data_IF_355027743268
#
_entry.id   IF_355027743268
#
_cell.length_a   1.000
_cell.length_b   1.000
_cell.length_c   1.000
_cell.angle_alpha   90.00
_cell.angle_beta   90.00
_cell.angle_gamma   90.00
#
_symmetry.space_group_name_H-M   'P 1'
#
loop_
_entity.id
_entity.type
_entity.pdbx_description
1 polymer ?
#
# COMPACT_ATOMS: atom_id res chain seq x y z
N UNK A 1 -30.04 -15.00 14.37
CA UNK A 1 -31.03 -15.35 13.54
C UNK A 1 -31.25 -14.64 12.72
N UNK A 2 -32.22 -13.39 13.07
CA UNK A 2 -33.17 -12.67 12.25
C UNK A 2 -31.76 -11.89 11.43
N UNK A 3 -31.12 -11.15 12.12
CA UNK A 3 -29.90 -10.15 11.55
C UNK A 3 -29.21 -11.01 10.27
N UNK A 4 -28.85 -12.02 10.63
CA UNK A 4 -28.04 -12.69 9.30
C UNK A 4 -28.55 -12.65 8.69
N UNK A 5 -30.55 -13.44 8.58
CA UNK A 5 -31.45 -13.51 7.06
C UNK A 5 -31.21 -12.14 6.68
N UNK A 6 -31.86 -11.15 7.22
CA UNK A 6 -31.81 -10.01 6.91
C UNK A 6 -30.23 -9.35 6.00
N UNK A 7 -29.19 -10.11 6.77
CA UNK A 7 -27.46 -9.99 6.27
C UNK A 7 -27.76 -10.30 4.86
N UNK A 8 -28.10 -11.63 4.78
CA UNK A 8 -27.99 -12.56 3.41
C UNK A 8 -28.68 -11.79 2.27
N UNK A 9 -30.17 -11.04 2.92
CA UNK A 9 -31.05 -10.68 1.36
C UNK A 9 -30.28 -9.68 0.91
N UNK A 10 -29.73 -8.85 2.06
CA UNK A 10 -29.13 -7.32 1.43
C UNK A 10 -27.46 -7.62 0.78
N UNK A 11 -26.92 -8.37 1.33
CA UNK A 11 -25.34 -8.72 0.16
C UNK A 11 -26.00 -9.61 -1.06
N UNK A 12 -27.03 -10.31 -1.28
CA UNK A 12 -26.70 -11.71 -2.39
C UNK A 12 -28.23 -10.75 -3.28
N UNK A 13 -28.49 -9.33 -2.46
CA UNK A 13 -29.54 -8.52 -3.79
C UNK A 13 -28.46 -7.74 -4.18
N UNK A 14 -27.29 -7.40 -3.65
CA UNK A 14 -26.11 -6.15 -3.63
C UNK A 14 -25.35 -7.01 -5.04
N UNK A 15 -25.07 -8.14 -4.92
CA UNK A 15 -24.33 -9.46 -5.27
C UNK A 15 -24.88 -9.35 -7.13
N UNK A 16 -26.59 -8.97 -7.12
CA UNK A 16 -27.30 -9.31 -8.56
C UNK A 16 -26.97 -8.46 -9.66
N UNK A 17 -25.74 -6.96 -8.96
CA UNK A 17 -25.86 -5.87 -9.41
C UNK A 17 -23.98 -6.29 -10.51
N UNK A 18 -23.52 -7.45 -10.12
CA UNK A 18 -22.20 -7.71 -10.69
C UNK A 18 -22.53 -7.99 -12.04
N UNK A 19 -21.43 -6.81 -12.38
CA UNK A 19 -21.59 -7.04 -14.17
C UNK A 19 -19.78 -7.75 -14.57
N UNK A 20 -18.76 -8.01 -13.80
CA UNK A 20 -17.30 -7.85 -14.50
C UNK A 20 -17.54 -9.20 -13.22
N UNK A 21 -16.93 -10.48 -13.99
CA UNK A 21 -16.80 -11.74 -13.66
C UNK A 21 -17.78 -12.61 -13.62
N UNK A 22 -17.77 -14.04 -12.35
CA UNK A 22 -19.13 -15.13 -12.09
C UNK A 22 -18.23 -15.29 -10.71
N UNK A 23 -19.78 -15.08 -10.10
CA UNK A 23 -19.17 -15.72 -8.23
C UNK A 23 -20.24 -16.86 -8.56
N UNK A 24 -19.86 -17.90 -8.04
CA UNK A 24 -20.81 -18.80 -7.37
C UNK A 24 -20.97 -19.22 -5.82
N UNK A 25 -21.84 -19.00 -5.08
CA UNK A 25 -21.58 -19.60 -3.68
C UNK A 25 -22.35 -20.23 -3.38
N UNK A 26 -21.75 -21.22 -2.82
CA UNK A 26 -22.33 -22.21 -1.89
C UNK A 26 -22.91 -22.28 -0.17
N UNK A 27 -24.20 -22.17 -0.20
CA UNK A 27 -24.80 -21.21 1.61
C UNK A 27 -24.29 -22.40 2.77
N UNK A 28 -24.10 -22.28 3.75
CA UNK A 28 -24.15 -23.28 4.84
C UNK A 28 -25.18 -24.26 4.65
N UNK A 29 -26.19 -23.78 4.30
CA UNK A 29 -27.26 -24.85 3.75
C UNK A 29 -27.30 -26.09 2.30
N UNK A 30 -26.30 -25.88 2.12
CA UNK A 30 -25.74 -26.18 0.81
C UNK A 30 -26.52 -26.26 -0.70
N UNK A 31 -27.64 -24.92 -0.43
CA UNK A 31 -28.17 -23.93 -1.37
C UNK A 31 -26.99 -23.14 -2.01
N UNK A 32 -26.90 -23.43 -3.37
CA UNK A 32 -26.28 -22.72 -4.29
C UNK A 32 -26.39 -21.26 -4.95
N UNK A 33 -25.93 -20.42 -5.22
CA UNK A 33 -26.49 -18.87 -5.48
C UNK A 33 -25.33 -18.87 -6.86
N UNK A 34 -25.80 -18.26 -8.00
CA UNK A 34 -25.21 -17.93 -9.12
C UNK A 34 -25.26 -16.47 -9.34
N UNK A 35 -24.21 -15.63 -9.62
CA UNK A 35 -23.95 -14.32 -9.85
C UNK A 35 -22.76 -13.57 -10.73
N UNK A 36 -23.28 -12.76 -11.92
CA UNK A 36 -22.40 -12.33 -12.83
C UNK A 36 -22.72 -13.34 -13.90
N UNK A 37 -21.96 -13.28 -15.53
CA UNK A 37 -21.84 -13.97 -16.37
C UNK A 37 -20.60 -15.00 -16.12
N UNK A 38 -21.20 -16.19 -16.46
CA UNK A 38 -19.97 -17.45 -16.55
C UNK A 38 -19.56 -17.27 -17.87
N UNK A 39 -19.29 -16.63 -18.68
CA UNK A 39 -18.43 -16.91 -19.75
C UNK A 39 -17.27 -15.68 -19.25
N UNK A 40 -17.40 -14.97 -18.07
CA UNK A 40 -16.01 -14.12 -17.93
C UNK A 40 -15.06 -15.43 -17.65
N UNK A 41 -13.72 -14.29 -17.49
CA UNK A 41 -12.72 -15.58 -17.06
C UNK A 41 -12.03 -15.41 -15.52
N UNK A 42 -12.73 -14.21 -14.87
CA UNK A 42 -12.38 -13.77 -13.66
C UNK A 42 -13.66 -14.88 -12.97
N UNK A 43 -13.59 -15.96 -12.77
CA UNK A 43 -14.68 -17.37 -12.15
C UNK A 43 -13.97 -17.35 -10.60
N UNK A 44 -14.90 -17.15 -9.44
CA UNK A 44 -14.42 -17.33 -8.02
C UNK A 44 -16.01 -18.26 -7.64
N UNK A 45 -15.41 -19.10 -7.08
CA UNK A 45 -15.91 -20.02 -6.03
C UNK A 45 -15.93 -19.54 -4.59
N UNK A 46 -17.16 -19.69 -3.67
CA UNK A 46 -17.20 -19.18 -1.98
C UNK A 46 -17.81 -20.20 -1.62
N UNK A 47 -17.36 -20.70 -0.37
CA UNK A 47 -18.05 -21.86 0.33
C UNK A 47 -18.60 -21.12 1.78
N UNK A 48 -19.42 -20.51 2.25
CA UNK A 48 -19.78 -19.97 3.63
C UNK A 48 -19.83 -21.03 4.31
N UNK A 49 -18.89 -20.84 5.24
CA UNK A 49 -18.97 -21.94 6.53
C UNK A 49 -19.53 -21.58 7.76
N UNK A 50 -20.08 -20.08 7.98
CA UNK A 50 -20.45 -19.22 9.05
C UNK A 50 -21.46 -18.27 8.00
N UNK A 51 -22.52 -18.60 9.04
CA UNK A 51 -23.61 -17.56 8.38
C UNK A 51 -23.46 -16.03 9.10
N UNK A 52 -22.81 -15.98 9.97
CA UNK A 52 -22.52 -14.28 10.13
C UNK A 52 -21.52 -13.67 9.10
N UNK A 53 -21.02 -13.90 8.37
CA UNK A 53 -19.77 -13.59 7.34
C UNK A 53 -20.81 -12.26 6.70
N UNK A 54 -22.18 -12.51 6.39
CA UNK A 54 -22.40 -11.28 5.49
C UNK A 54 -23.02 -10.47 6.50
N UNK A 55 -23.56 -10.45 7.57
CA UNK A 55 -23.64 -9.42 8.56
C UNK A 55 -22.27 -8.65 9.01
N UNK A 56 -20.89 -9.55 9.44
CA UNK A 56 -19.70 -8.99 9.29
C UNK A 56 -19.26 -8.27 8.10
N UNK A 57 -19.45 -8.92 7.48
CA UNK A 57 -19.53 -8.01 5.83
C UNK A 57 -20.49 -6.34 5.66
N UNK A 58 -21.14 -6.20 6.12
CA UNK A 58 -22.43 -5.34 6.38
C UNK A 58 -21.41 -4.15 7.43
N UNK A 59 -21.87 -4.69 8.51
CA UNK A 59 -21.14 -3.78 9.94
C UNK A 59 -19.53 -3.39 9.54
N UNK A 60 -18.81 -4.24 9.00
CA UNK A 60 -17.13 -3.44 9.48
C UNK A 60 -16.69 -3.69 7.76
N UNK A 61 -17.32 -3.81 6.66
CA UNK A 61 -16.87 -3.94 5.30
C UNK A 61 -15.69 -4.70 5.21
N UNK A 62 -14.43 -4.39 4.80
CA UNK A 62 -13.22 -4.98 4.50
C UNK A 62 -12.47 -5.47 5.19
N UNK A 63 -12.62 -4.86 7.10
CA UNK A 63 -12.32 -5.44 8.42
C UNK A 63 -13.24 -6.63 8.53
N UNK A 64 -13.98 -6.68 8.14
CA UNK A 64 -15.25 -7.72 8.26
C UNK A 64 -14.90 -9.02 7.57
N UNK A 65 -14.58 -8.76 6.10
CA UNK A 65 -14.46 -9.62 5.54
C UNK A 65 -12.73 -10.47 5.96
N UNK A 66 -12.16 -9.66 6.18
CA UNK A 66 -10.98 -10.17 6.39
C UNK A 66 -10.62 -11.23 7.97
N UNK A 67 -11.71 -10.47 8.69
CA UNK A 67 -11.69 -11.26 9.63
C UNK A 67 -12.35 -12.01 9.80
N UNK A 68 -13.55 -12.51 9.25
CA UNK A 68 -13.94 -13.40 8.82
C UNK A 68 -13.13 -14.73 7.52
N UNK A 69 -11.85 -14.21 7.06
CA UNK A 69 -10.99 -15.05 6.90
C UNK A 69 -10.02 -16.20 7.73
N UNK A 70 -9.68 -14.83 8.64
CA UNK A 70 -8.89 -15.10 10.10
C UNK A 70 -9.27 -16.25 10.44
N UNK A 71 -10.72 -16.32 10.44
CA UNK A 71 -11.44 -17.36 11.48
C UNK A 71 -11.97 -18.47 10.16
N UNK A 72 -12.00 -18.69 8.93
CA UNK A 72 -12.37 -19.70 8.41
C UNK A 72 -14.17 -19.81 8.38
N UNK A 73 -14.15 -18.65 8.39
CA UNK A 73 -15.97 -18.58 7.87
C UNK A 73 -16.58 -18.95 6.79
N UNK A 74 -15.33 -18.33 5.26
CA UNK A 74 -15.57 -18.81 4.41
C UNK A 74 -14.65 -19.61 3.89
N UNK A 75 -14.50 -20.72 2.71
CA UNK A 75 -13.41 -21.05 1.84
C UNK A 75 -13.63 -20.43 0.04
N UNK A 76 -12.57 -20.37 -0.30
CA UNK A 76 -12.46 -19.80 -1.47
C UNK A 76 -11.94 -20.53 -2.06
N UNK A 77 -11.61 -20.52 -3.78
CA UNK A 77 -10.84 -20.98 -4.60
C UNK A 77 -9.73 -20.26 -5.00
N UNK A 78 -9.70 -18.99 -4.50
CA UNK A 78 -8.50 -17.92 -5.31
C UNK A 78 -8.97 -16.65 -3.93
N UNK A 79 -8.38 -16.62 -2.87
CA UNK A 79 -8.71 -15.12 -2.20
C UNK A 79 -8.86 -13.70 -2.91
N UNK A 80 -7.36 -13.68 -3.63
CA UNK A 80 -7.38 -12.48 -4.68
C UNK A 80 -8.67 -12.00 -5.60
N UNK A 81 -8.79 -13.58 -6.33
CA UNK A 81 -9.91 -13.19 -7.43
C UNK A 81 -11.39 -12.51 -6.62
N UNK A 82 -11.81 -13.04 -5.29
CA UNK A 82 -13.11 -12.66 -4.98
C UNK A 82 -12.66 -11.29 -4.38
N UNK A 83 -11.47 -11.37 -3.70
CA UNK A 83 -11.29 -9.41 -3.36
C UNK A 83 -11.47 -8.35 -4.55
N UNK A 84 -10.85 -9.03 -6.38
CA UNK A 84 -11.02 -8.17 -7.43
C UNK A 84 -12.19 -8.41 -7.66
N UNK A 85 -13.02 -9.64 -7.82
CA UNK A 85 -14.25 -9.49 -8.44
C UNK A 85 -15.23 -8.43 -7.70
N UNK A 86 -14.87 -8.19 -6.42
CA UNK A 86 -15.77 -7.14 -5.52
C UNK A 86 -15.15 -6.18 -5.85
N UNK A 87 -13.84 -5.75 -5.67
CA UNK A 87 -13.11 -4.73 -6.45
C UNK A 87 -13.99 -3.81 -7.77
N UNK A 88 -13.54 -4.92 -8.48
CA UNK A 88 -14.03 -4.26 -9.85
C UNK A 88 -15.45 -4.02 -9.97
N UNK A 89 -16.65 -4.78 -9.08
CA UNK A 89 -17.68 -4.58 -8.86
C UNK A 89 -18.44 -3.39 -7.90
N UNK A 90 -17.10 -2.78 -7.34
CA UNK A 90 -17.71 -1.98 -6.31
C UNK A 90 -18.62 -0.41 -5.79
N UNK A 91 -18.57 0.26 -7.65
CA UNK A 91 -19.17 1.31 -7.65
C UNK A 91 -20.66 0.88 -8.29
N UNK A 92 -20.56 -0.55 -8.58
CA UNK A 92 -21.79 -0.38 -8.89
C UNK A 92 -22.99 -1.27 -7.92
N UNK A 93 -21.97 -2.20 -7.03
CA UNK A 93 -22.70 -2.16 -5.47
C UNK A 93 -23.14 -1.27 -4.82
N UNK A 94 -22.33 -0.10 -4.99
CA UNK A 94 -22.15 0.87 -3.87
C UNK A 94 -23.91 1.50 -4.55
N UNK A 95 -24.00 1.60 -5.60
CA UNK A 95 -24.78 2.15 -6.42
C UNK A 95 -26.16 1.63 -6.33
N UNK A 96 -26.34 0.11 -6.20
CA UNK A 96 -27.32 -0.45 -5.80
C UNK A 96 -28.15 -0.79 -4.74
N UNK A 97 -27.06 -0.69 -3.88
CA UNK A 97 -26.88 -0.93 -2.68
C UNK A 97 -28.00 -0.20 -1.56
N UNK A 98 -27.60 1.15 -2.10
CA UNK A 98 -28.26 2.20 -1.17
C UNK A 98 -28.28 2.06 0.43
N UNK A 99 -28.01 1.15 0.90
CA UNK A 99 -27.50 0.46 2.25
C UNK A 99 -26.35 1.10 3.10
N UNK A 100 -25.09 0.69 2.38
CA UNK A 100 -23.77 1.45 2.78
C UNK A 100 -23.77 2.66 2.87
N UNK A 101 -24.57 3.65 2.88
CA UNK A 101 -25.38 5.24 3.13
C UNK A 101 -26.06 5.55 4.12
N UNK A 102 -26.72 4.48 4.71
CA UNK A 102 -27.41 4.36 5.88
C UNK A 102 -26.85 4.48 7.12
N UNK A 103 -27.13 5.96 8.16
CA UNK A 103 -26.67 6.72 8.87
C UNK A 103 -26.37 6.01 10.12
N UNK A 104 -27.39 4.49 10.28
CA UNK A 104 -27.22 3.67 11.13
C UNK A 104 -26.07 2.53 11.34
N UNK A 105 -25.32 2.70 10.16
CA UNK A 105 -23.89 1.75 10.12
C UNK A 105 -22.53 2.78 10.41
N UNK A 106 -23.06 3.74 10.40
CA UNK A 106 -21.79 5.39 10.74
C UNK A 106 -21.54 5.22 12.28
N UNK A 107 -22.05 4.40 13.50
CA UNK A 107 -21.91 4.55 14.20
C UNK A 107 -20.65 3.65 15.38
N UNK A 108 -19.99 3.35 14.77
CA UNK A 108 -18.31 3.52 15.03
C UNK A 108 -17.71 4.43 14.28
N UNK A 109 -17.86 6.04 14.92
CA UNK A 109 -16.72 6.78 14.34
C UNK A 109 -15.06 5.92 14.65
N UNK A 110 -15.14 5.15 14.16
CA UNK A 110 -13.33 4.83 14.25
C UNK A 110 -12.32 5.67 14.56
N UNK A 111 -12.05 6.69 15.42
CA UNK A 111 -11.31 7.70 15.58
C UNK A 111 -9.90 7.58 14.74
N UNK A 112 -9.88 8.52 13.46
CA UNK A 112 -8.79 8.17 12.53
C UNK A 112 -7.44 8.68 13.42
N UNK A 113 -6.45 7.72 13.70
CA UNK A 113 -5.24 7.78 14.16
C UNK A 113 -4.42 8.97 13.92
N UNK A 114 -4.18 9.80 14.06
CA UNK A 114 -3.65 11.34 13.76
C UNK A 114 -1.93 11.03 13.94
N UNK A 115 -1.43 11.27 12.80
CA UNK A 115 0.20 10.40 13.06
C UNK A 115 0.66 11.97 13.07
N UNK A 116 0.68 12.18 14.96
CA UNK A 116 1.92 12.89 15.45
C UNK A 116 3.15 12.38 15.27
N UNK A 117 4.35 13.37 16.11
CA UNK A 117 5.61 12.79 15.89
C UNK A 117 5.94 11.68 16.59
N UNK A 118 5.49 11.62 17.79
CA UNK A 118 5.27 10.06 18.60
C UNK A 118 4.92 9.21 18.18
N UNK A 119 3.58 9.63 17.69
CA UNK A 119 2.78 8.27 17.51
C UNK A 119 2.96 8.28 15.83
N UNK A 120 3.79 8.62 14.36
CA UNK A 120 4.15 8.23 13.66
C UNK A 120 5.50 7.09 13.77
N UNK A 121 6.36 7.54 15.17
CA UNK A 121 7.32 6.55 15.48
C UNK A 121 6.86 5.19 16.19
N UNK A 122 5.77 5.07 17.08
CA UNK A 122 4.82 3.98 17.02
C UNK A 122 4.30 3.44 16.71
N UNK A 123 3.73 3.73 15.14
CA UNK A 123 2.96 3.27 14.38
C UNK A 123 3.85 2.53 13.55
N UNK A 124 5.12 3.00 12.67
CA UNK A 124 5.92 2.47 12.46
C UNK A 124 6.98 1.22 12.91
N UNK A 125 6.91 1.74 14.36
CA UNK A 125 7.80 0.94 14.87
C UNK A 125 6.86 -0.92 15.10
N UNK A 126 5.71 -0.20 15.74
CA UNK A 126 4.71 -1.75 15.50
C UNK A 126 4.74 -2.63 14.00
N UNK A 127 4.99 -1.85 12.86
CA UNK A 127 4.88 -2.43 11.63
C UNK A 127 6.07 -3.27 11.25
N UNK A 128 6.81 -2.59 11.34
CA UNK A 128 8.30 -3.30 11.22
C UNK A 128 9.18 -3.93 12.42
N UNK A 129 8.34 -3.80 13.88
CA UNK A 129 8.83 -4.70 14.79
C UNK A 129 8.88 -5.95 14.55
N UNK A 130 7.79 -6.57 13.07
CA UNK A 130 7.60 -8.19 12.54
C UNK A 130 9.48 -8.36 12.34
N UNK A 131 10.44 -7.32 12.78
CA UNK A 131 12.02 -7.56 12.68
C UNK A 131 12.48 -7.98 11.00
N UNK A 132 13.60 -7.93 10.77
CA UNK A 132 14.16 -7.46 9.78
C UNK A 132 14.66 -9.01 9.13
N UNK A 133 14.53 -9.94 10.18
CA UNK A 133 14.48 -11.91 9.50
C UNK A 133 13.18 -12.04 9.32
N UNK A 134 12.11 -11.71 9.70
CA UNK A 134 11.01 -11.90 9.32
C UNK A 134 10.92 -11.39 7.25
N UNK A 135 11.32 -9.92 7.40
CA UNK A 135 11.40 -9.08 5.81
C UNK A 135 11.79 -9.58 4.87
N UNK A 136 13.19 -10.42 5.73
CA UNK A 136 14.28 -10.83 4.77
C UNK A 136 13.88 -12.35 4.26
N UNK A 137 12.58 -12.76 4.73
CA UNK A 137 12.54 -14.44 4.15
C UNK A 137 11.70 -13.85 2.46
N UNK A 138 11.00 -12.85 2.48
CA UNK A 138 10.26 -12.79 1.33
C UNK A 138 10.44 -11.47 0.90
N UNK A 139 11.16 -10.50 0.71
CA UNK A 139 11.39 -9.62 -0.19
C UNK A 139 12.47 -10.07 -0.68
N UNK A 140 12.33 -9.12 -1.84
CA UNK A 140 14.33 -9.57 -2.40
C UNK A 140 15.25 -8.80 -2.20
N UNK A 141 16.83 -9.59 -2.28
CA UNK A 141 17.75 -9.20 -1.29
C UNK A 141 18.39 -7.86 -1.12
N UNK A 142 17.16 -6.62 -2.05
CA UNK A 142 18.00 -5.12 -1.73
C UNK A 142 16.73 -5.14 -0.69
N UNK A 143 16.02 -5.48 0.15
CA UNK A 143 14.99 -5.82 1.50
C UNK A 143 13.86 -4.10 0.66
N UNK A 144 13.71 -4.26 -0.13
CA UNK A 144 12.36 -3.35 -0.49
C UNK A 144 11.21 -3.72 -0.73
N UNK A 145 10.69 -2.51 0.56
CA UNK A 145 9.21 -3.03 0.83
C UNK A 145 8.44 -2.05 -0.10
N UNK A 146 8.19 -1.96 -1.27
CA UNK A 146 7.95 -1.17 -2.40
C UNK A 146 7.61 -1.88 -3.61
N UNK A 147 6.56 -1.73 -4.20
CA UNK A 147 6.32 -1.99 -5.71
C UNK A 147 7.94 -1.99 -6.60
N UNK A 148 8.01 -2.98 -7.08
CA UNK A 148 9.14 -2.95 -8.20
C UNK A 148 8.28 -2.57 -9.32
N UNK A 149 9.28 -1.85 -10.43
CA UNK A 149 8.53 -2.13 -12.14
C UNK A 149 9.58 -2.90 -12.87
N UNK A 150 8.82 -3.97 -13.16
CA UNK A 150 8.99 -4.36 -14.44
C UNK A 150 8.89 -4.12 -15.93
N UNK A 151 10.30 -4.45 -16.57
CA UNK A 151 10.20 -3.90 -18.01
C UNK A 151 9.63 -5.09 -19.22
N UNK A 152 9.72 -6.59 -18.17
CA UNK A 152 9.52 -7.64 -19.26
C UNK A 152 8.96 -8.83 -18.36
N UNK A 153 7.82 -9.56 -17.90
CA UNK A 153 7.16 -10.27 -17.53
C UNK A 153 8.08 -11.49 -16.50
N UNK A 154 9.34 -11.82 -17.06
CA UNK A 154 9.99 -12.25 -16.78
C UNK A 154 11.07 -11.97 -15.91
N UNK A 155 11.25 -10.89 -15.58
CA UNK A 155 12.54 -9.55 -14.99
C UNK A 155 12.02 -10.66 -13.27
N UNK A 156 13.60 -10.69 -12.87
CA UNK A 156 13.29 -10.72 -11.85
C UNK A 156 13.13 -9.78 -10.96
N UNK A 157 12.86 -9.84 -9.64
CA UNK A 157 12.31 -8.86 -8.64
C UNK A 157 13.30 -7.72 -8.15
N UNK A 158 13.97 -8.07 -8.09
CA UNK A 158 15.76 -7.59 -7.57
C UNK A 158 16.09 -6.95 -9.26
N UNK A 159 16.06 -7.25 -10.28
CA UNK A 159 16.17 -6.33 -11.22
C UNK A 159 14.74 -5.19 -11.46
N UNK A 160 13.71 -5.62 -11.32
CA UNK A 160 12.80 -4.67 -11.41
C UNK A 160 12.81 -3.87 -10.19
N UNK A 161 12.88 -3.85 -8.96
CA UNK A 161 13.66 -3.32 -8.32
C UNK A 161 14.43 -1.99 -8.28
N UNK A 162 15.86 -2.85 -8.98
CA UNK A 162 16.39 -1.27 -10.04
C UNK A 162 15.94 -0.89 -10.68
N UNK A 163 15.13 -1.04 -11.87
CA UNK A 163 14.19 -0.56 -12.64
C UNK A 163 13.28 0.54 -12.32
N UNK A 164 12.95 0.16 -11.06
CA UNK A 164 12.06 1.25 -9.98
C UNK A 164 12.76 2.63 -9.82
N UNK A 165 14.25 2.54 -9.38
CA UNK A 165 14.98 2.97 -8.80
C UNK A 165 15.44 3.86 -9.99
N UNK A 166 15.91 3.62 -10.74
CA UNK A 166 16.28 4.12 -12.26
C UNK A 166 14.82 5.19 -12.75
N UNK A 167 13.91 4.34 -12.92
CA UNK A 167 12.80 5.47 -13.52
C UNK A 167 13.03 6.77 -12.30
N UNK A 168 13.03 6.49 -11.20
CA UNK A 168 12.59 7.43 -10.11
C UNK A 168 14.18 8.67 -10.45
N UNK A 169 15.22 8.46 -10.78
CA UNK A 169 16.57 8.55 -10.57
C UNK A 169 16.10 9.63 -12.15
N UNK A 170 15.77 9.28 -13.44
CA UNK A 170 15.08 9.65 -14.47
C UNK A 170 14.28 10.75 -14.40
N UNK A 171 13.12 11.19 -13.55
CA UNK A 171 12.88 12.01 -12.95
C UNK A 171 13.36 13.13 -12.58
N UNK A 172 14.35 12.90 -11.56
CA UNK A 172 14.99 13.86 -10.95
C UNK A 172 16.28 14.60 -11.70
N UNK A 173 16.73 13.26 -12.65
CA UNK A 173 17.90 13.69 -13.29
C UNK A 173 19.02 14.33 -12.74
N UNK A 174 19.94 13.58 -11.69
CA UNK A 174 20.97 14.32 -11.07
C UNK A 174 22.08 13.84 -11.93
N UNK A 175 23.08 15.41 -11.59
CA UNK A 175 24.33 15.64 -11.89
C UNK A 175 25.22 15.54 -11.05
N UNK A 176 26.65 15.46 -11.70
CA UNK A 176 28.02 14.87 -10.62
C UNK A 176 27.80 16.27 -9.68
N UNK A 177 28.33 16.06 -8.14
CA UNK A 177 28.12 16.46 -7.09
C UNK A 177 27.36 17.50 -6.35
N UNK A 178 25.63 16.89 -6.81
CA UNK A 178 24.58 17.14 -6.36
C UNK A 178 24.44 16.83 -5.04
N UNK A 179 23.32 17.86 -4.27
CA UNK A 179 23.15 17.10 -3.31
C UNK A 179 21.83 16.43 -2.85
N UNK A 180 21.30 15.53 -2.46
CA UNK A 180 20.08 14.98 -2.92
C UNK A 180 19.41 14.17 -1.24
N UNK A 181 18.09 14.48 -0.92
CA UNK A 181 17.73 13.61 0.17
C UNK A 181 17.02 12.48 0.17
N UNK A 182 17.02 11.48 0.46
CA UNK A 182 16.17 10.09 0.38
C UNK A 182 14.85 10.60 1.50
N UNK A 183 13.80 10.90 1.48
CA UNK A 183 12.87 10.75 2.70
C UNK A 183 12.20 9.44 2.86
N UNK A 184 12.72 8.68 4.20
CA UNK A 184 11.84 7.43 4.28
C UNK A 184 12.60 6.19 3.58
N UNK A 185 13.77 6.02 3.71
CA UNK A 185 14.96 5.30 3.00
C UNK A 185 14.87 3.92 3.42
N UNK A 186 14.27 3.40 4.18
CA UNK A 186 13.31 1.92 4.87
C UNK A 186 15.15 1.31 4.98
N UNK A 187 15.17 0.02 4.64
CA UNK A 187 16.78 -0.33 4.88
C UNK A 187 18.03 0.12 3.85
N UNK A 188 17.20 1.16 2.93
CA UNK A 188 19.10 1.35 2.33
C UNK A 188 18.89 1.08 0.81
N UNK A 189 18.18 0.34 0.32
CA UNK A 189 18.10 -0.35 -1.14
C UNK A 189 18.27 0.82 -2.31
N UNK A 190 17.27 1.72 -2.33
CA UNK A 190 17.52 3.16 -2.88
C UNK A 190 19.00 3.83 -3.03
N UNK A 191 19.46 4.16 -1.64
CA UNK A 191 20.59 4.73 -0.68
C UNK A 191 22.09 3.87 -1.57
N UNK A 192 21.81 2.68 -1.72
CA UNK A 192 23.18 1.83 -2.29
C UNK A 192 23.10 2.20 -3.75
N UNK A 193 21.64 1.85 -4.20
CA UNK A 193 21.79 1.79 -5.67
C UNK A 193 22.39 3.66 -6.41
N UNK A 194 22.04 4.54 -5.75
CA UNK A 194 21.89 5.90 -6.07
C UNK A 194 23.57 6.11 -6.18
N UNK A 195 23.95 5.46 -4.66
CA UNK A 195 25.45 6.10 -4.51
C UNK A 195 26.32 4.96 -5.07
N UNK A 196 25.90 3.52 -5.49
CA UNK A 196 27.02 3.35 -6.49
C UNK A 196 27.13 3.76 -7.94
N UNK A 197 26.25 4.24 -8.70
CA UNK A 197 26.03 4.10 -9.81
C UNK A 197 26.11 5.94 -10.36
N UNK A 198 25.93 6.81 -8.88
CA UNK A 198 25.79 8.34 -9.51
C UNK A 198 26.77 8.58 -8.55
N UNK A 199 27.41 9.99 -8.88
CA UNK A 199 28.84 10.81 -8.43
C UNK A 199 28.00 11.75 -7.69
N UNK A 200 27.26 11.28 -6.35
CA UNK A 200 26.24 12.38 -5.80
C UNK A 200 26.21 12.62 -3.93
N UNK A 201 26.09 13.36 -3.67
CA UNK A 201 25.63 13.33 -2.06
C UNK A 201 24.57 12.99 -1.63
N UNK A 202 24.16 11.66 -0.66
CA UNK A 202 23.47 11.58 -0.71
C UNK A 202 23.16 11.46 0.93
N UNK A 203 21.92 12.37 1.68
CA UNK A 203 21.35 12.50 2.92
C UNK A 203 19.77 11.55 2.84
N UNK A 204 19.83 10.65 3.71
CA UNK A 204 18.96 9.66 3.88
C UNK A 204 18.44 9.46 5.31
N UNK A 205 16.93 9.76 5.53
CA UNK A 205 16.54 10.04 6.75
C UNK A 205 15.46 8.67 7.05
N UNK A 206 15.42 7.81 8.32
CA UNK A 206 13.94 6.94 8.87
C UNK A 206 14.09 7.62 9.68
N UNK A 207 12.47 7.25 10.27
CA UNK A 207 12.68 7.59 11.73
C UNK A 207 12.37 5.65 12.41
N UNK A 208 12.54 4.85 11.88
CA UNK A 208 12.86 3.19 12.70
C UNK A 208 14.35 2.83 12.75
N UNK A 209 14.49 2.73 14.08
CA UNK A 209 16.36 2.57 14.44
C UNK A 209 16.28 1.35 14.06
N UNK A 210 15.35 -0.03 13.95
CA UNK A 210 15.87 -1.21 13.06
C UNK A 210 16.54 -0.65 11.65
N UNK A 211 15.40 -0.44 10.94
CA UNK A 211 16.04 0.32 9.24
C UNK A 211 17.18 1.36 9.32
N UNK A 212 17.50 2.11 10.06
CA UNK A 212 18.75 2.92 10.15
C UNK A 212 19.91 2.31 10.84
N UNK A 213 19.65 1.38 11.55
CA UNK A 213 21.08 -0.01 12.16
C UNK A 213 21.30 -0.65 10.76
N UNK A 214 20.38 -0.96 10.30
CA UNK A 214 20.42 -2.35 8.63
C UNK A 214 21.22 -1.00 7.78
N UNK A 215 20.34 0.10 7.09
CA UNK A 215 20.79 0.69 6.02
C UNK A 215 22.05 1.05 6.50
N UNK A 216 22.94 1.37 7.68
CA UNK A 216 23.88 1.90 8.03
C UNK A 216 25.08 1.00 7.59
N UNK A 217 24.90 0.07 8.42
CA UNK A 217 25.50 -1.12 7.87
C UNK A 217 26.18 -1.73 6.31
N UNK A 218 24.66 -1.74 6.19
CA UNK A 218 25.00 -2.20 4.37
C UNK A 218 25.59 -0.43 3.49
N UNK A 219 25.81 0.34 3.57
CA UNK A 219 26.00 1.69 3.07
C UNK A 219 27.53 1.39 3.45
N UNK A 220 28.09 0.71 5.04
CA UNK A 220 29.46 0.89 5.20
C UNK A 220 30.42 -0.44 3.86
N UNK A 221 29.27 -2.16 4.59
CA UNK A 221 29.82 -2.94 3.12
C UNK A 221 29.86 -2.53 1.74
N UNK A 222 29.73 -1.45 1.53
CA UNK A 222 29.49 -1.20 -0.03
C UNK A 222 30.48 -0.28 0.01
N UNK A 223 30.94 0.00 0.72
CA UNK A 223 32.14 1.37 0.83
C UNK A 223 31.71 2.68 0.45
N UNK A 224 30.74 3.05 0.35
CA UNK A 224 29.75 4.02 -0.06
C UNK A 224 29.52 5.31 1.23
N UNK A 225 30.47 5.46 2.38
CA UNK A 225 30.62 6.32 3.75
C UNK A 225 30.83 7.34 3.62
N UNK A 226 31.49 7.77 2.35
CA UNK A 226 32.01 8.70 2.16
C UNK A 226 31.18 9.80 1.10
N UNK A 227 29.39 9.12 0.51
CA UNK A 227 28.38 9.73 -0.25
C UNK A 227 27.61 9.51 0.00
N UNK A 228 26.91 8.82 1.02
CA UNK A 228 25.74 8.22 1.70
C UNK A 228 25.75 8.61 3.33
N UNK A 229 25.04 9.28 3.61
CA UNK A 229 24.80 9.38 4.91
C UNK A 229 23.15 8.83 5.57
N UNK A 230 23.59 8.11 6.28
CA UNK A 230 21.96 7.64 7.03
C UNK A 230 21.69 8.25 8.29
N UNK A 231 20.48 8.72 8.29
CA UNK A 231 20.06 9.73 9.88
C UNK A 231 18.69 8.95 9.97
N UNK A 232 19.18 8.84 11.78
CA UNK A 232 17.21 9.21 12.66
C UNK A 232 17.03 10.27 12.55
N UNK A 233 16.27 10.47 11.38
CA UNK A 233 15.55 11.82 11.42
C UNK A 233 13.67 12.11 10.84
N UNK A 234 13.01 12.91 11.72
CA UNK A 234 11.53 12.81 11.10
C UNK A 234 11.41 14.36 10.09
N UNK A 235 11.22 14.11 8.96
CA UNK A 235 11.35 14.70 7.96
C UNK A 235 10.89 16.07 8.15
N UNK A 236 9.87 16.42 9.46
CA UNK A 236 9.32 18.01 9.79
C UNK A 236 11.04 18.57 10.34
N UNK A 237 11.85 17.77 10.56
CA UNK A 237 12.83 18.34 11.33
C UNK A 237 14.48 19.00 10.30
N UNK A 238 13.80 18.54 9.23
CA UNK A 238 14.91 19.16 8.17
C UNK A 238 14.97 20.86 8.01
N UNK A 239 16.08 21.23 7.95
CA UNK A 239 17.11 22.63 7.48
C UNK A 239 17.30 22.52 6.65
N UNK A 240 18.06 21.87 5.72
CA UNK A 240 19.06 22.13 4.74
C UNK A 240 18.52 22.24 3.41
N UNK A 241 19.32 22.64 2.42
CA UNK A 241 18.86 22.60 1.08
C UNK A 241 19.42 21.55 0.20
N UNK A 242 18.51 20.69 -0.97
CA UNK A 242 18.98 20.01 -1.72
C UNK A 242 18.54 20.19 -3.54
N UNK A 243 19.57 19.84 -4.08
CA UNK A 243 19.43 20.02 -5.14
C UNK A 243 18.20 19.24 -5.61
N UNK A 244 18.14 17.71 -5.38
CA UNK A 244 16.92 16.75 -5.56
C UNK A 244 16.28 15.99 -4.47
N UNK A 245 15.23 16.02 -4.36
CA UNK A 245 14.31 15.13 -3.09
C UNK A 245 13.63 13.61 -4.08
N UNK A 246 14.05 12.27 -3.40
CA UNK A 246 13.33 11.86 -3.32
C UNK A 246 12.43 10.98 -2.32
N UNK A 247 11.51 10.37 -2.45
CA UNK A 247 10.69 9.95 -1.73
C UNK A 247 9.92 8.28 -2.11
N UNK A 248 9.63 7.41 -1.66
CA UNK A 248 9.26 6.46 -2.07
C UNK A 248 8.55 5.86 -1.07
N UNK A 249 7.00 5.47 -1.36
CA UNK A 249 5.97 5.09 -0.69
C UNK A 249 6.17 5.28 0.63
N UNK A 250 6.37 6.73 1.13
CA UNK A 250 6.20 7.44 2.25
C UNK A 250 5.17 8.00 2.68
N UNK A 251 4.64 9.03 1.59
CA UNK A 251 3.63 9.80 2.15
C UNK A 251 2.01 9.16 2.42
N UNK A 252 2.25 7.63 2.01
CA UNK A 252 1.11 6.47 3.10
C UNK A 252 1.26 6.80 4.30
N UNK A 253 2.34 7.17 5.01
CA UNK A 253 2.55 6.81 6.54
C UNK A 253 2.29 8.48 6.94
N UNK A 254 2.65 9.37 6.36
CA UNK A 254 2.26 10.81 6.04
C UNK A 254 1.03 11.12 7.16
N UNK A 255 -0.41 10.10 6.81
CA UNK A 255 -1.50 10.72 7.07
C UNK A 255 -2.10 11.93 6.89
N UNK A 256 -3.37 12.09 6.46
CA UNK A 256 -3.92 12.91 6.40
C UNK A 256 -4.19 14.31 6.55
N UNK A 257 -3.87 14.32 7.94
CA UNK A 257 -3.50 15.86 8.56
C UNK A 257 -2.18 16.28 8.09
N UNK A 258 -1.11 15.83 8.09
CA UNK A 258 0.21 16.19 7.75
C UNK A 258 0.92 16.15 6.49
N UNK A 259 -0.26 15.76 5.24
CA UNK A 259 -0.04 16.26 3.66
C UNK A 259 0.19 17.19 3.18
N UNK A 260 -0.07 18.50 3.90
CA UNK A 260 0.40 19.92 3.75
C UNK A 260 1.79 20.29 4.41
N UNK A 261 1.90 20.02 5.70
CA UNK A 261 3.14 19.73 5.84
C UNK A 261 4.33 18.91 5.37
N UNK A 262 4.02 17.94 4.77
CA UNK A 262 5.16 17.10 4.07
C UNK A 262 5.59 17.77 2.53
N UNK A 263 4.73 18.24 1.84
CA UNK A 263 4.82 19.26 0.77
C UNK A 263 5.56 20.20 1.52
N UNK A 264 4.96 20.94 2.40
CA UNK A 264 5.48 22.44 2.52
C UNK A 264 7.36 21.74 2.76
N UNK A 265 7.73 20.82 3.42
CA UNK A 265 8.84 20.42 3.60
C UNK A 265 9.73 20.42 2.49
N UNK A 266 9.08 19.64 1.83
CA UNK A 266 9.60 19.50 0.60
C UNK A 266 9.91 20.83 -0.53
N UNK A 267 8.65 21.50 -0.39
CA UNK A 267 9.40 22.87 -1.00
C UNK A 267 10.39 23.74 -0.20
N UNK A 268 10.23 23.92 1.09
CA UNK A 268 11.81 24.49 1.86
C UNK A 268 12.68 23.96 1.99
N UNK A 269 12.97 22.84 1.75
CA UNK A 269 14.34 21.98 1.37
C UNK A 269 14.71 21.97 0.23
N UNK A 270 14.35 22.72 -0.63
CA UNK A 270 13.97 22.16 -2.21
C UNK A 270 14.83 23.14 -3.11
N UNK A 271 16.51 23.65 -3.73
CA UNK A 271 16.64 24.64 -4.03
C UNK A 271 15.99 24.97 -5.61
N UNK A 272 16.01 26.20 -5.81
CA UNK A 272 15.38 27.07 -6.57
C UNK A 272 15.36 26.07 -8.01
N UNK A 273 15.97 25.11 -8.39
CA UNK A 273 15.78 25.03 -9.71
C UNK A 273 16.01 23.49 -9.19
N UNK A 274 15.46 22.79 -8.37
CA UNK A 274 15.79 21.56 -7.40
C UNK A 274 14.59 20.60 -8.12
N UNK A 275 14.51 19.13 -8.48
CA UNK A 275 13.84 18.61 -8.83
C UNK A 275 13.26 17.53 -7.46
N UNK A 276 11.94 17.46 -7.88
CA UNK A 276 11.37 16.30 -6.70
C UNK A 276 11.14 14.94 -7.41
N UNK A 277 11.43 13.46 -6.84
CA UNK A 277 10.66 12.43 -7.54
C UNK A 277 9.74 11.77 -6.23
N UNK A 278 9.08 11.64 -6.53
CA UNK A 278 7.91 10.65 -5.59
C UNK A 278 7.38 9.55 -6.20
N UNK A 279 7.15 8.34 -5.58
CA UNK A 279 6.75 7.05 -5.61
C UNK A 279 5.96 7.22 -4.92
N UNK A 280 4.56 6.83 -5.16
CA UNK A 280 3.36 7.00 -4.21
C UNK A 280 2.03 6.19 -4.77
N UNK A 281 1.42 5.77 -3.54
CA UNK A 281 0.06 5.36 -4.09
C UNK A 281 -1.05 5.92 -3.52
N UNK A 282 -2.30 5.82 -4.67
CA UNK A 282 -3.28 6.93 -4.30
C UNK A 282 -4.63 5.72 -4.63
N UNK A 283 -5.58 6.37 -4.85
CA UNK A 283 -6.78 6.23 -4.85
C UNK A 283 -7.46 6.67 -5.92
N UNK A 284 -8.49 5.65 -6.48
CA UNK A 284 -8.98 6.62 -7.53
C UNK A 284 -10.46 7.68 -6.87
N UNK A 285 -10.04 8.71 -7.38
CA UNK A 285 -11.01 10.13 -7.46
C UNK A 285 -12.41 9.81 -6.51
N UNK A 286 -13.31 8.89 -7.19
CA UNK A 286 -14.92 8.67 -7.09
C UNK A 286 -14.51 7.68 -5.91
N UNK A 287 -13.99 7.20 -5.52
CA UNK A 287 -13.82 6.59 -4.43
C UNK A 287 -13.42 7.60 -2.96
N UNK A 288 -12.66 8.47 -3.29
CA UNK A 288 -11.82 9.12 -2.06
C UNK A 288 -12.85 9.38 -0.91
N UNK A 289 -13.79 10.07 -1.29
CA UNK A 289 -14.36 10.48 -0.18
C UNK A 289 -15.33 9.48 0.70
N UNK A 290 -15.35 8.28 0.02
CA UNK A 290 -15.80 7.15 0.88
C UNK A 290 -14.74 6.73 2.01
N UNK A 291 -13.38 6.54 0.75
CA UNK A 291 -12.18 6.17 2.13
C UNK A 291 -11.61 7.04 3.16
N UNK A 292 -11.71 7.98 2.82
CA UNK A 292 -11.74 8.78 3.59
C UNK A 292 -12.07 8.99 5.21
N UNK A 293 -13.33 8.76 5.08
CA UNK A 293 -13.98 8.71 6.43
C UNK A 293 -14.24 7.48 6.80
N UNK A 294 -13.70 5.98 6.58
CA UNK A 294 -14.10 4.57 7.19
C UNK A 294 -12.84 3.74 7.05
N UNK A 295 -12.12 3.84 7.95
CA UNK A 295 -11.19 2.66 8.17
C UNK A 295 -11.36 1.72 7.91
N UNK A 296 -10.39 0.89 6.86
CA UNK A 296 -10.06 -0.34 6.10
C UNK A 296 -9.57 -1.63 6.95
N UNK A 297 -9.22 -2.29 6.16
CA UNK A 297 -8.47 -3.46 7.05
C UNK A 297 -6.90 -3.21 6.81
N UNK A 298 -6.68 -2.65 5.99
CA UNK A 298 -5.05 -1.95 6.62
C UNK A 298 -4.70 -1.31 7.24
N UNK A 299 -5.42 -0.40 7.14
CA UNK A 299 -5.46 0.75 8.71
C UNK A 299 -5.65 0.35 10.13
N UNK A 300 -6.46 -0.95 9.65
CA UNK A 300 -6.56 -1.45 11.36
C UNK A 300 -5.97 -2.99 11.52
N UNK A 301 -5.29 -3.53 10.62
CA UNK A 301 -4.39 -4.60 11.17
C UNK A 301 -2.69 -4.21 10.93
N UNK A 302 -2.49 -3.70 9.19
CA UNK A 302 -1.09 -3.43 8.65
C UNK A 302 -0.22 -2.22 9.11
N UNK A 303 -1.49 -1.18 8.49
CA UNK A 303 -0.75 0.15 8.54
C UNK A 303 -1.81 1.07 9.31
N UNK A 304 -1.28 1.21 10.73
CA UNK A 304 -2.43 2.08 11.93
C UNK A 304 -2.01 3.86 11.49
N UNK A 305 -3.11 4.38 11.10
CA UNK A 305 -2.87 6.02 10.70
C UNK A 305 -2.26 5.96 8.79
N UNK A 306 -2.18 5.04 8.41
CA UNK A 306 -2.27 4.81 6.79
C UNK A 306 -3.14 5.79 5.98
N UNK A 307 -2.63 6.52 5.05
CA UNK A 307 -3.49 7.03 3.87
C UNK A 307 -3.29 7.68 2.90
N UNK A 308 -4.07 6.84 1.69
CA UNK A 308 -3.68 7.23 0.06
C UNK A 308 -4.92 8.32 -0.15
N UNK A 309 -3.67 9.53 -1.02
CA UNK A 309 -4.18 10.58 -1.50
C UNK A 309 -4.70 10.09 -2.53
N UNK A 310 -5.94 10.77 -3.02
CA UNK A 310 -6.57 10.48 -4.30
C UNK A 310 -5.34 11.46 -5.22
N UNK A 311 -5.46 11.29 -7.01
CA UNK A 311 -4.63 12.45 -7.71
C UNK A 311 -4.94 13.90 -7.77
N UNK A 312 -6.66 14.04 -7.40
CA UNK A 312 -7.04 15.58 -7.31
C UNK A 312 -6.75 16.06 -5.88
N UNK A 313 -6.43 15.00 -4.91
CA UNK A 313 -5.64 15.74 -3.37
C UNK A 313 -4.58 15.87 -3.36
N UNK A 314 -3.83 15.14 -4.49
CA UNK A 314 -2.23 15.43 -4.43
C UNK A 314 -1.92 16.66 -5.39
N UNK A 315 -2.69 16.97 -6.03
CA UNK A 315 -2.91 18.11 -7.16
C UNK A 315 -3.06 19.47 -6.37
N UNK A 316 -3.74 19.45 -5.27
CA UNK A 316 -4.50 20.10 -4.64
C UNK A 316 -3.11 20.68 -3.67
N UNK A 317 -2.95 19.85 -3.17
CA UNK A 317 -1.39 19.97 -2.22
C UNK A 317 -0.21 20.69 -2.81
N UNK A 318 0.02 20.11 -3.83
CA UNK A 318 1.27 20.66 -5.02
C UNK A 318 1.10 22.20 -4.93
N UNK A 319 -0.47 22.17 -5.79
CA UNK A 319 -0.74 23.61 -6.02
C UNK A 319 -0.29 24.51 -4.80
N UNK A 320 -1.37 24.60 -3.73
CA UNK A 320 -1.01 25.29 -2.71
C UNK A 320 0.38 25.47 -1.75
N UNK A 321 0.91 24.65 -2.22
CA UNK A 321 2.65 24.59 -1.67
C UNK A 321 3.35 25.46 -2.48
N UNK A 322 2.98 25.99 -3.88
CA UNK A 322 3.87 26.77 -4.63
C UNK A 322 4.80 25.73 -5.79
N UNK A 323 4.31 24.13 -5.30
CA UNK A 323 5.15 23.53 -6.32
C UNK A 323 4.34 23.40 -7.90
N UNK A 324 5.17 22.77 -9.19
CA UNK A 324 4.29 22.45 -9.84
C UNK A 324 4.59 20.84 -9.96
N UNK A 325 3.76 20.23 -10.60
CA UNK A 325 3.77 18.49 -11.24
C UNK A 325 4.04 18.63 -12.60
N UNK A 326 4.78 18.23 -12.82
CA UNK A 326 5.29 17.88 -14.35
C UNK A 326 5.62 16.59 -15.17
N UNK A 327 5.93 15.59 -14.50
CA UNK A 327 5.76 14.37 -14.90
C UNK A 327 5.02 13.52 -14.13
N UNK A 328 4.09 12.50 -14.91
CA UNK A 328 3.56 11.35 -14.10
C UNK A 328 3.54 10.37 -14.43
N UNK A 329 3.45 9.00 -14.74
CA UNK A 329 3.74 8.17 -14.64
C UNK A 329 3.01 6.87 -14.05
N UNK A 330 2.04 6.30 -14.53
CA UNK A 330 1.15 4.98 -13.72
C UNK A 330 1.90 3.86 -13.89
N UNK A 331 1.51 3.33 -12.61
CA UNK A 331 2.44 1.54 -12.35
C UNK A 331 1.55 0.49 -11.70
N UNK A 332 0.61 0.50 -11.74
CA UNK A 332 -0.61 -0.19 -10.92
C UNK A 332 -0.61 -1.65 -11.55
N UNK A 333 -0.10 -1.99 -12.41
CA UNK A 333 -0.16 -3.48 -13.22
C UNK A 333 1.26 -3.91 -12.17
N UNK A 334 2.36 -3.53 -12.16
CA UNK A 334 3.70 -3.44 -11.90
C UNK A 334 3.70 -4.35 -9.94
N UNK A 335 2.56 -2.96 -9.19
CA UNK A 335 2.27 -3.82 -7.94
C UNK A 335 1.73 -4.77 -7.91
N UNK A 336 0.63 -4.98 -8.63
CA UNK A 336 -0.40 -6.05 -8.66
C UNK A 336 0.86 -7.37 -8.83
N UNK A 337 1.83 -7.31 -9.57
CA UNK A 337 2.83 -8.49 -10.05
C UNK A 337 3.65 -8.59 -8.81
N UNK A 338 4.37 -7.65 -8.52
CA UNK A 338 5.16 -7.37 -7.22
C UNK A 338 4.22 -8.11 -6.11
N UNK A 339 3.31 -7.57 -5.40
CA UNK A 339 2.01 -8.04 -4.75
C UNK A 339 2.23 -9.86 -4.43
N UNK A 340 1.73 -10.56 -6.03
CA UNK A 340 2.30 -11.52 -6.36
C UNK A 340 2.92 -12.64 -5.81
N UNK A 341 4.21 -12.06 -6.31
CA UNK A 341 5.27 -12.57 -6.06
C UNK A 341 5.86 -12.61 -4.72
N UNK A 342 5.51 -11.39 -3.65
CA UNK A 342 5.66 -11.57 -2.47
C UNK A 342 4.61 -12.53 -1.91
N UNK A 343 3.34 -12.61 -2.45
CA UNK A 343 2.77 -13.19 -1.67
C UNK A 343 3.07 -14.96 -1.97
N UNK A 344 3.50 -15.63 -2.81
CA UNK A 344 4.26 -16.94 -3.21
C UNK A 344 5.24 -16.78 -2.55
N UNK A 345 6.14 -16.22 -2.63
CA UNK A 345 7.26 -15.96 -1.88
C UNK A 345 7.02 -16.44 -0.06
N UNK A 346 6.02 -15.34 0.38
CA UNK A 346 5.61 -15.17 1.69
C UNK A 346 5.21 -17.50 2.48
N UNK A 347 4.50 -17.44 1.29
CA UNK A 347 3.62 -18.98 1.22
C UNK A 347 4.68 -20.04 1.26
N UNK A 348 5.63 -20.13 0.40
CA UNK A 348 6.98 -20.94 0.30
C UNK A 348 7.80 -21.04 1.36
N UNK A 349 7.67 -19.71 2.16
CA UNK A 349 8.89 -19.64 3.18
C UNK A 349 8.18 -19.76 4.73
N UNK A 350 6.68 -20.08 4.26
CA UNK A 350 5.98 -19.92 5.61
C UNK A 350 6.31 -21.06 7.08
N UNK A 351 6.98 -22.07 6.94
CA UNK A 351 7.75 -23.04 7.51
C UNK A 351 8.81 -22.09 8.60
N UNK A 352 9.33 -21.57 7.70
CA UNK A 352 11.01 -20.53 8.22
C UNK A 352 10.10 -19.42 9.11
N UNK A 353 8.77 -18.61 8.48
CA UNK A 353 8.46 -17.32 9.28
C UNK A 353 7.79 -18.30 10.89
N UNK A 354 7.07 -19.25 10.37
CA UNK A 354 6.49 -19.66 11.90
C UNK A 354 7.46 -20.20 12.66
N UNK A 355 8.81 -20.32 12.50
CA UNK A 355 9.75 -20.56 13.49
C UNK A 355 10.37 -19.27 14.31
N UNK A 356 9.89 -18.38 13.81
CA UNK A 356 10.49 -17.34 14.25
C UNK A 356 8.79 -16.54 15.31
N UNK A 357 8.20 -17.51 15.44
CA UNK A 357 6.86 -17.55 16.65
C UNK A 357 5.67 -16.73 15.98
N UNK A 358 5.80 -16.76 14.82
CA UNK A 358 4.24 -16.59 14.05
C UNK A 358 3.26 -17.95 14.13
N UNK A 359 1.99 -17.39 14.08
CA UNK A 359 0.96 -18.20 14.05
C UNK A 359 0.26 -18.35 12.73
N UNK A 360 -0.82 -19.42 13.06
CA UNK A 360 -1.84 -19.27 11.09
C UNK A 360 -2.67 -18.27 11.65
N UNK A 361 -2.90 -16.93 12.76
CA UNK A 361 -3.95 -16.00 12.41
C UNK A 361 -3.33 -15.14 11.33
N UNK A 362 -1.70 -14.62 12.36
CA UNK A 362 -1.02 -13.90 11.17
C UNK A 362 -0.55 -14.31 9.79
N UNK A 363 -0.28 -15.64 9.88
CA UNK A 363 -0.20 -16.23 8.29
C UNK A 363 -1.53 -15.71 7.38
N UNK A 364 -2.93 -15.91 7.77
CA UNK A 364 -3.96 -15.47 7.17
C UNK A 364 -4.42 -14.15 7.49
N UNK A 365 -3.58 -13.37 8.35
CA UNK A 365 -3.69 -11.71 7.94
C UNK A 365 -3.38 -11.15 7.48
N UNK A 366 -1.80 -11.92 7.11
CA UNK A 366 -0.90 -11.42 6.30
C UNK A 366 -1.05 -11.96 4.33
N UNK A 367 -1.36 -13.33 4.25
CA UNK A 367 -1.97 -13.33 3.19
C UNK A 367 -3.15 -12.51 2.60
N UNK A 368 -4.32 -12.32 3.58
CA UNK A 368 -5.75 -11.25 2.96
C UNK A 368 -5.03 -9.96 2.90
N UNK A 369 -4.10 -9.32 3.55
CA UNK A 369 -3.34 -8.31 3.44
C UNK A 369 -2.87 -8.29 1.92
N UNK A 370 -1.68 -9.09 1.33
CA UNK A 370 -1.07 -8.52 0.25
C UNK A 370 -2.43 -8.94 -1.05
N UNK A 371 -3.35 -10.29 -0.57
CA UNK A 371 -4.24 -10.37 -1.97
C UNK A 371 -5.22 -8.57 -1.77
N UNK A 372 -5.53 -8.27 -0.63
CA UNK A 372 -6.92 -7.19 -0.46
C UNK A 372 -5.68 -6.33 -1.57
N UNK A 373 -4.57 -5.91 -1.42
CA UNK A 373 -3.75 -4.97 -1.94
C UNK A 373 -3.59 -5.23 -3.14
N UNK A 374 -3.63 -6.45 -3.81
CA UNK A 374 -3.26 -7.29 -5.34
C UNK A 374 -4.38 -7.05 -5.85
N UNK A 375 -5.64 -7.30 -5.30
CA UNK A 375 -6.56 -6.65 -5.68
C UNK A 375 -7.57 -5.44 -6.14
N UNK A 376 -6.79 -4.52 -5.23
CA UNK A 376 -6.75 -3.17 -5.36
C UNK A 376 -6.23 -2.57 -6.56
N UNK A 377 -5.45 -2.84 -7.03
CA UNK A 377 -3.92 -2.60 -8.12
C UNK A 377 -4.83 -3.41 -9.37
N UNK A 378 -5.48 -4.54 -9.38
CA UNK A 378 -6.18 -5.05 -10.45
C UNK A 378 -7.35 -3.99 -11.12
N UNK A 379 -7.60 -4.03 -9.84
CA UNK A 379 -8.89 -3.44 -10.13
C UNK A 379 -9.09 -1.65 -10.62
N UNK A 380 -8.28 -1.31 -10.54
CA UNK A 380 -7.43 0.22 -10.76
C UNK A 380 -8.44 1.06 -10.03
N UNK A 381 -8.88 0.72 -8.49
CA UNK A 381 -9.25 1.07 -7.38
C UNK A 381 -8.42 2.26 -6.40
N UNK A 382 -7.12 1.20 -6.93
CA UNK A 382 -5.88 2.19 -6.29
C UNK A 382 -4.75 1.94 -7.36
N UNK A 383 -4.17 3.10 -7.30
CA UNK A 383 -2.94 3.30 -8.77
C UNK A 383 -1.59 3.28 -8.34
N UNK A 384 -0.15 2.77 -8.19
CA UNK A 384 0.90 3.63 -8.08
C UNK A 384 1.70 4.44 -8.90
N UNK A 385 1.97 5.02 -8.92
CA UNK A 385 2.77 6.34 -9.26
C UNK A 385 4.00 7.08 -9.10
N UNK A 386 4.48 7.23 -10.74
CA UNK A 386 5.84 8.16 -10.29
C UNK A 386 5.73 9.32 -10.71
N UNK A 387 5.79 10.25 -10.13
CA UNK A 387 5.78 12.05 -10.35
C UNK A 387 7.10 12.26 -10.32
N UNK A 388 7.11 13.98 -10.90
CA UNK A 388 7.89 14.89 -10.49
C UNK A 388 7.06 16.00 -10.10
N UNK A 389 8.35 16.94 -9.24
CA UNK A 389 7.79 17.97 -9.08
C UNK A 389 8.91 19.44 -8.63
N UNK A 390 8.69 20.50 -9.32
CA UNK A 390 9.53 21.56 -9.10
C UNK A 390 8.90 22.95 -8.54
N UNK A 391 10.36 23.74 -8.09
CA UNK A 391 9.49 24.89 -7.57
C UNK A 391 8.31 25.75 -8.88
N UNK A 392 7.20 26.09 -8.14
CA UNK A 392 6.36 27.18 -9.63
C UNK A 392 7.56 28.09 -9.80
#
# INVERSE_FOLDING_TARGET
MLIYKISDLIVFNALKSIKYGFLEIKKVNGEVLKFGNPDETLKVFLEIKDESLNYNLIKSGSIGLGESYMKDFFITNNLSDLIELTAKNIKTIYKFSGIFDLPFINFIKNKIIKNTKNRSKENIAKHYDLGNDFFSLWLDKTLTYSSAIFDTPEQELFEAQNNKYQKLIDLIRPTNGNKILEIGCGWGGFAEYLGTNYDVKLDCITISKKQFEFAKERIHRCGLNEKVNIQIKDYRDLKDKYDHIASIEMIEAVGQNYLDSYFNTIKNNLTPSGTVGIQAITIDDSLFNRYKNKKDFIQQYIFPGGFLPSKGELQNYVDKNGLKLNEYNSYANHYSETLIIWREIFNKKWDLIKKQGFDLKFKKMWEFYLSYCEAGFKSKNIDLIQFSLQNK
#
